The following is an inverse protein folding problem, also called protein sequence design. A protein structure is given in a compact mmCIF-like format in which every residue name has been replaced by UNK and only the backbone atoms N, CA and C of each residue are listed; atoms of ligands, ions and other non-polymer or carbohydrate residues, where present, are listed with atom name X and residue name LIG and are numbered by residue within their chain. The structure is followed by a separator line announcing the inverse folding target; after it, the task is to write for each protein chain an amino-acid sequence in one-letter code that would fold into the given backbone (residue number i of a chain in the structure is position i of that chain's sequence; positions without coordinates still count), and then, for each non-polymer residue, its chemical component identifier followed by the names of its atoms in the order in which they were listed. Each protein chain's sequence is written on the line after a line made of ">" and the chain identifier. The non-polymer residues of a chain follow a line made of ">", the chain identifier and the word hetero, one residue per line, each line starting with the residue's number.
data_IF_483698975784
#
_entry.id   IF_483698975784
#
_cell.length_a   1.000
_cell.length_b   1.000
_cell.length_c   1.000
_cell.angle_alpha   90.00
_cell.angle_beta   90.00
_cell.angle_gamma   90.00
#
_symmetry.space_group_name_H-M   'P 1'
#
loop_
_entity.id
_entity.type
_entity.pdbx_description
1 polymer ?
#
# COMPACT_ATOMS: atom_id res chain seq x y z
N UNK A 1 -5.38 19.01 -4.75
CA UNK A 1 -6.06 17.36 -4.10
C UNK A 1 -4.63 17.43 -3.50
N UNK A 2 -4.04 16.23 -2.59
CA UNK A 2 -2.72 15.92 -2.28
C UNK A 2 -2.19 14.15 -2.40
N UNK A 3 -1.33 14.25 -2.68
CA UNK A 3 -0.44 12.76 -3.06
C UNK A 3 -0.88 11.95 -1.88
N UNK A 4 -1.33 10.67 -2.24
CA UNK A 4 -2.19 9.60 -1.43
C UNK A 4 -1.69 7.81 -2.49
N UNK A 5 -1.83 6.88 -1.50
CA UNK A 5 -1.42 5.92 -1.71
C UNK A 5 -2.51 4.91 -2.10
N UNK A 6 -2.32 4.28 -3.30
CA UNK A 6 -3.21 3.54 -3.90
C UNK A 6 -2.54 1.61 -4.65
N UNK A 7 -3.02 1.13 -3.85
CA UNK A 7 -2.83 -0.19 -4.58
C UNK A 7 -3.79 -1.36 -5.26
N UNK A 8 -3.36 -1.54 -6.59
CA UNK A 8 -4.48 -1.69 -7.59
C UNK A 8 -4.13 -3.73 -7.50
N UNK A 9 -5.67 -4.60 -7.23
CA UNK A 9 -5.13 -5.94 -8.09
C UNK A 9 -4.61 -6.25 -9.76
N UNK A 10 -3.49 -6.81 -10.26
CA UNK A 10 -3.36 -7.22 -11.49
C UNK A 10 -3.22 -8.54 -11.82
N UNK A 11 -4.64 -8.89 -13.01
CA UNK A 11 -5.29 -10.38 -12.69
C UNK A 11 -3.89 -10.93 -14.74
N UNK A 12 -4.19 -12.12 -14.63
CA UNK A 12 -3.43 -12.55 -14.88
C UNK A 12 -2.77 -12.33 -16.53
N UNK A 13 -4.00 -11.99 -17.33
CA UNK A 13 -4.15 -11.44 -18.42
C UNK A 13 -3.78 -9.68 -18.80
N UNK A 14 -3.25 -9.38 -17.32
CA UNK A 14 -2.63 -7.65 -17.18
C UNK A 14 -1.43 -7.90 -16.82
N UNK A 15 -0.81 -8.84 -16.26
CA UNK A 15 0.56 -9.39 -16.42
C UNK A 15 2.05 -8.67 -16.79
N UNK A 16 1.24 -9.03 -18.45
CA UNK A 16 2.26 -8.53 -19.19
C UNK A 16 2.14 -7.25 -19.32
N UNK A 17 1.42 -6.96 -19.66
CA UNK A 17 1.56 -5.46 -19.52
C UNK A 17 1.75 -4.50 -18.49
N UNK A 18 1.40 -4.68 -17.29
CA UNK A 18 1.72 -4.52 -16.59
C UNK A 18 3.07 -4.15 -15.63
N UNK A 19 4.06 -5.47 -16.36
CA UNK A 19 5.34 -5.37 -16.28
C UNK A 19 5.89 -4.95 -17.67
N UNK A 20 5.61 -4.26 -18.00
CA UNK A 20 6.11 -3.23 -19.02
C UNK A 20 6.39 -1.75 -18.49
N UNK A 21 4.79 -1.33 -17.95
CA UNK A 21 4.21 -0.15 -17.54
C UNK A 21 3.16 -0.31 -16.66
N UNK A 22 3.17 -0.40 -15.53
CA UNK A 22 2.57 -0.10 -14.22
C UNK A 22 1.54 0.53 -14.09
N UNK A 23 0.98 1.79 -15.38
CA UNK A 23 0.06 2.68 -15.08
C UNK A 23 -1.12 2.09 -16.00
N UNK A 24 -0.66 0.81 -16.86
CA UNK A 24 -1.42 0.07 -17.54
C UNK A 24 -2.58 -0.37 -16.40
N UNK A 25 -2.58 -0.99 -15.14
CA UNK A 25 -2.90 -1.68 -14.48
C UNK A 25 -4.13 -0.62 -13.87
N UNK A 26 -3.28 0.78 -13.57
CA UNK A 26 -4.00 1.79 -12.78
C UNK A 26 -5.32 2.72 -13.39
N UNK A 27 -6.03 3.01 -12.55
CA UNK A 27 -7.37 3.67 -12.90
C UNK A 27 -6.69 5.03 -13.62
N UNK A 28 -7.50 5.72 -14.67
CA UNK A 28 -6.92 7.25 -15.50
C UNK A 28 -6.78 8.29 -14.13
N UNK A 29 -8.52 7.84 -13.11
CA UNK A 29 -8.44 9.30 -12.47
C UNK A 29 -8.49 8.23 -11.19
N UNK A 30 -7.59 7.54 -9.92
CA UNK A 30 -7.47 6.98 -8.36
C UNK A 30 -7.95 7.75 -7.63
N UNK A 31 -8.02 8.93 -7.68
CA UNK A 31 -9.04 9.67 -6.39
C UNK A 31 -10.68 9.61 -6.82
N UNK A 32 -10.56 9.53 -8.16
CA UNK A 32 -12.28 9.37 -8.30
C UNK A 32 -12.69 8.08 -8.30
N UNK A 33 -11.83 6.95 -8.67
CA UNK A 33 -11.94 5.48 -8.78
C UNK A 33 -12.14 4.92 -7.39
N UNK A 34 -10.80 5.58 -6.76
CA UNK A 34 -11.13 4.87 -5.15
C UNK A 34 -11.04 5.82 -3.93
N UNK A 35 -10.98 6.11 -3.83
CA UNK A 35 -11.51 7.58 -3.26
C UNK A 35 -12.58 8.43 -2.91
N UNK A 36 -13.17 9.06 -3.64
CA UNK A 36 -14.48 9.12 -3.73
C UNK A 36 -15.96 8.36 -3.41
N UNK A 37 -16.06 7.00 -3.71
CA UNK A 37 -16.73 6.16 -3.82
C UNK A 37 -16.95 5.25 -2.09
N UNK A 38 -15.10 5.52 -1.62
CA UNK A 38 -15.41 5.34 0.05
C UNK A 38 -15.77 6.61 0.83
N UNK A 39 -15.61 7.59 0.32
CA UNK A 39 -16.73 8.81 0.64
C UNK A 39 -18.00 9.03 0.77
N UNK A 40 -18.42 8.51 -0.13
CA UNK A 40 -20.07 8.67 -0.57
C UNK A 40 -20.62 6.91 0.25
N UNK A 41 -20.00 5.69 0.10
CA UNK A 41 -20.08 5.11 1.17
C UNK A 41 -19.71 4.72 2.84
N UNK A 42 -19.16 5.92 3.09
CA UNK A 42 -18.87 6.23 4.68
C UNK A 42 -20.48 6.66 5.51
N UNK A 43 -21.04 7.21 4.56
CA UNK A 43 -22.43 7.84 4.88
C UNK A 43 -23.41 6.64 4.48
N UNK A 44 -23.00 5.64 3.98
CA UNK A 44 -23.92 4.54 4.29
C UNK A 44 -23.39 3.28 3.04
N UNK A 45 -22.75 2.35 4.64
CA UNK A 45 -22.27 1.39 4.18
C UNK A 45 -22.23 -0.24 3.79
N UNK A 46 -22.16 -0.30 2.64
CA UNK A 46 -22.60 -1.63 2.20
C UNK A 46 -21.53 -2.16 1.57
N UNK A 47 -21.08 -3.73 2.48
CA UNK A 47 -19.30 -4.09 2.41
C UNK A 47 -19.06 -4.73 0.66
N UNK A 48 -20.24 -4.65 0.46
CA UNK A 48 -20.12 -5.24 -1.40
C UNK A 48 -19.52 -4.21 -2.03
N UNK A 49 -19.67 -3.27 -1.80
CA UNK A 49 -19.43 -2.24 -2.52
C UNK A 49 -18.04 -1.28 -2.88
N UNK A 50 -17.36 -2.08 -2.71
CA UNK A 50 -15.60 -2.00 -2.74
C UNK A 50 -15.47 -2.02 -4.57
N UNK A 51 -15.69 -1.00 -5.67
CA UNK A 51 -16.08 -1.27 -6.70
C UNK A 51 -14.37 -2.47 -7.35
N UNK A 52 -13.50 -2.00 -6.52
CA UNK A 52 -12.32 -2.30 -7.41
C UNK A 52 -10.96 -3.27 -6.40
N UNK A 53 -11.60 -3.68 -5.17
CA UNK A 53 -11.00 -4.36 -4.30
C UNK A 53 -9.74 -4.34 -4.12
N UNK A 54 -9.05 -2.54 -4.38
CA UNK A 54 -8.07 -1.85 -4.00
C UNK A 54 -7.53 -1.56 -2.60
N UNK A 55 -6.23 -1.32 -2.36
CA UNK A 55 -5.66 -0.75 -0.88
C UNK A 55 -5.66 0.74 -0.95
N UNK A 56 -5.95 1.63 -0.16
CA UNK A 56 -6.31 2.76 0.30
C UNK A 56 -5.49 3.16 1.23
N UNK A 57 -4.43 3.73 1.39
CA UNK A 57 -3.53 4.37 2.76
C UNK A 57 -3.09 5.67 2.85
N UNK A 58 -3.95 6.67 1.82
CA UNK A 58 -4.07 7.79 2.26
C UNK A 58 -2.89 8.87 2.18
N UNK A 59 -2.27 9.13 2.93
CA UNK A 59 -1.01 9.83 3.29
C UNK A 59 -0.10 9.23 4.23
N UNK A 60 -0.40 8.01 4.88
CA UNK A 60 0.35 7.52 6.07
C UNK A 60 0.60 6.28 5.44
N UNK A 61 0.75 5.57 4.63
CA UNK A 61 1.32 4.87 3.85
C UNK A 61 2.94 3.94 4.29
N UNK A 62 4.25 5.31 4.43
CA UNK A 62 5.27 5.80 5.05
C UNK A 62 5.14 5.09 6.55
N UNK A 63 4.14 5.37 7.36
CA UNK A 63 3.76 4.58 8.60
C UNK A 63 4.06 3.16 8.69
N UNK A 64 3.30 2.10 8.24
CA UNK A 64 3.77 0.95 7.93
C UNK A 64 4.83 0.35 7.30
N UNK A 65 5.11 1.45 6.34
CA UNK A 65 6.46 0.67 6.03
C UNK A 65 7.69 1.05 6.90
N UNK A 66 7.78 1.83 7.91
CA UNK A 66 8.49 1.81 9.28
C UNK A 66 8.73 0.58 9.90
N UNK A 67 7.78 -0.78 10.01
CA UNK A 67 8.11 -1.60 10.60
C UNK A 67 8.90 -2.31 9.44
N UNK A 68 9.20 -2.56 8.74
CA UNK A 68 9.83 -2.91 7.64
C UNK A 68 11.34 -2.50 6.63
N UNK A 69 11.64 -0.93 7.51
CA UNK A 69 12.64 0.00 6.96
C UNK A 69 13.71 -0.46 8.21
N UNK A 70 14.50 -0.76 7.44
CA UNK A 70 16.06 -1.05 8.62
C UNK A 70 16.97 0.00 8.42
N UNK A 71 17.61 -0.11 9.20
CA UNK A 71 18.75 1.22 8.96
C UNK A 71 19.94 1.24 8.16
N UNK A 72 20.17 2.26 8.30
CA UNK A 72 21.21 3.03 6.56
C UNK A 72 22.25 1.45 6.00
N UNK A 73 22.83 1.05 6.96
CA UNK A 73 23.43 -0.05 6.71
C UNK A 73 23.36 -1.97 6.47
N UNK A 74 21.54 -1.69 6.62
CA UNK A 74 21.05 -3.10 6.35
C UNK A 74 20.37 -3.05 5.12
N UNK A 75 19.91 -4.06 4.63
CA UNK A 75 18.61 -4.08 3.63
C UNK A 75 17.08 -3.94 3.79
N UNK A 76 16.67 -3.39 3.54
CA UNK A 76 14.94 -3.48 3.82
C UNK A 76 14.65 -4.49 3.88
N UNK A 77 13.51 -5.21 4.58
CA UNK A 77 13.00 -6.15 4.41
C UNK A 77 12.16 -6.29 3.54
N UNK A 78 11.91 -6.83 2.55
CA UNK A 78 11.04 -7.51 1.42
C UNK A 78 9.56 -6.48 1.95
N UNK A 79 9.27 -6.53 2.73
CA UNK A 79 7.57 -5.64 2.25
C UNK A 79 7.43 -4.20 2.60
N UNK A 80 9.20 -3.71 2.78
CA UNK A 80 9.20 -2.66 2.65
C UNK A 80 8.73 -1.61 0.98
N UNK A 81 9.15 -3.04 -0.03
CA UNK A 81 8.92 -2.40 -1.07
C UNK A 81 7.80 -1.75 -1.37
N UNK A 82 6.46 -2.38 -0.51
CA UNK A 82 5.19 -1.71 -1.02
C UNK A 82 4.97 -0.61 -0.40
N UNK A 83 6.09 0.05 -0.04
CA UNK A 83 5.74 1.61 0.97
C UNK A 83 6.97 2.23 0.15
N UNK A 84 8.25 1.59 0.00
CA UNK A 84 9.41 2.89 -0.36
C UNK A 84 9.15 3.98 -0.93
N UNK A 85 7.99 4.05 -1.97
CA UNK A 85 7.64 4.90 -2.82
C UNK A 85 7.21 6.54 -2.53
N UNK A 86 7.52 7.22 -3.22
CA UNK A 86 7.01 8.70 -3.26
C UNK A 86 6.97 9.91 -4.69
N UNK A 87 6.11 10.59 -4.55
CA UNK A 87 5.93 11.29 -5.74
C UNK A 87 6.68 12.31 -5.79
N UNK A 88 6.81 12.73 -6.99
CA UNK A 88 8.05 13.68 -7.31
C UNK A 88 7.44 14.87 -7.39
N UNK A 89 7.80 16.09 -6.59
CA UNK A 89 7.06 17.39 -6.58
C UNK A 89 7.90 17.96 -7.90
N UNK A 90 7.05 19.15 -8.84
CA UNK A 90 7.51 19.62 -9.75
C UNK A 90 6.72 21.37 -9.56
N UNK A 91 7.12 22.17 -10.45
CA UNK A 91 6.71 23.15 -10.70
C UNK A 91 5.15 23.68 -10.48
N UNK A 92 4.86 22.68 -10.89
CA UNK A 92 3.21 22.52 -11.19
C UNK A 92 2.65 20.94 -10.95
N UNK A 93 2.07 20.54 -9.76
CA UNK A 93 1.80 19.29 -9.10
C UNK A 93 2.76 18.53 -8.49
N UNK A 94 2.39 16.79 -9.29
CA UNK A 94 3.32 15.94 -8.95
C UNK A 94 3.35 15.19 -10.27
N UNK A 95 4.75 14.19 -10.29
CA UNK A 95 4.78 13.18 -10.99
C UNK A 95 4.63 11.92 -10.19
N UNK A 96 3.84 11.08 -10.36
CA UNK A 96 3.08 9.85 -9.46
C UNK A 96 4.38 9.17 -9.08
N UNK A 97 4.81 8.39 -8.33
CA UNK A 97 5.58 6.96 -8.38
C UNK A 97 4.56 5.76 -8.21
N UNK A 98 5.00 5.17 -9.58
CA UNK A 98 4.40 3.68 -9.88
C UNK A 98 5.09 2.64 -9.84
N UNK A 99 4.51 1.12 -9.73
CA UNK A 99 5.32 0.61 -9.37
C UNK A 99 4.66 -0.90 -9.45
N UNK A 100 5.29 -1.89 -10.32
CA UNK A 100 4.78 -3.36 -10.43
C UNK A 100 4.47 -4.18 -9.78
N UNK A 101 4.48 -4.97 -9.27
CA UNK A 101 4.52 -6.18 -8.04
C UNK A 101 3.97 -7.39 -8.87
N UNK A 102 5.05 -8.57 -9.24
CA UNK A 102 4.76 -9.49 -9.25
C UNK A 102 4.44 -10.77 -9.15
N UNK A 103 3.58 -11.59 -8.97
CA UNK A 103 2.71 -12.52 -8.04
C UNK A 103 3.47 -13.47 -7.61
N UNK A 104 5.04 -13.51 -8.17
CA UNK A 104 6.18 -14.22 -7.77
C UNK A 104 6.95 -13.55 -6.39
N UNK A 105 7.18 -12.37 -6.70
CA UNK A 105 7.61 -11.17 -5.54
C UNK A 105 6.73 -11.04 -4.37
N UNK A 106 5.33 -11.09 -4.93
CA UNK A 106 4.33 -10.14 -4.24
C UNK A 106 4.15 -11.36 -2.99
N UNK A 107 3.98 -13.40 -3.13
CA UNK A 107 4.58 -14.25 -2.14
C UNK A 107 5.33 -14.15 -1.12
N UNK A 108 6.88 -13.72 -1.55
CA UNK A 108 7.74 -13.19 -0.91
C UNK A 108 7.87 -11.82 0.10
N UNK A 109 6.86 -10.88 -0.26
CA UNK A 109 7.06 -9.77 -0.10
C UNK A 109 5.41 -10.20 1.56
N UNK A 110 4.00 -10.86 0.60
CA UNK A 110 3.60 -11.19 1.98
C UNK A 110 3.97 -11.86 3.20
N UNK A 111 4.79 -12.93 3.02
CA UNK A 111 5.77 -13.98 4.04
C UNK A 111 6.00 -12.82 4.79
N UNK A 112 6.72 -11.65 4.82
CA UNK A 112 7.47 -10.73 5.66
C UNK A 112 6.19 -10.06 6.30
N UNK A 113 5.44 -9.57 5.19
CA UNK A 113 4.45 -8.57 5.62
C UNK A 113 3.44 -9.24 7.15
N UNK A 114 3.45 -10.74 6.79
CA UNK A 114 2.79 -11.50 7.72
C UNK A 114 3.67 -11.84 9.04
N UNK A 115 4.84 -11.14 8.85
CA UNK A 115 5.33 -11.88 10.34
C UNK A 115 5.93 -10.63 11.05
N UNK A 116 5.12 -9.27 10.78
CA UNK A 116 4.69 -8.23 11.37
C UNK A 116 3.47 -8.25 12.27
N UNK A 117 3.31 -8.00 13.83
CA UNK A 117 2.08 -7.97 14.36
C UNK A 117 2.16 -6.71 15.45
N UNK A 118 1.22 -6.60 16.85
CA UNK A 118 1.37 -5.66 17.41
C UNK A 118 2.09 -5.51 18.39
N UNK A 119 3.32 -6.42 18.19
CA UNK A 119 4.53 -6.45 18.92
C UNK A 119 5.81 -5.26 18.42
N UNK A 120 5.71 -5.65 17.04
CA UNK A 120 6.87 -4.97 16.25
C UNK A 120 6.59 -3.38 16.48
N UNK A 121 4.75 -2.91 16.40
CA UNK A 121 4.38 -1.58 16.58
C UNK A 121 4.84 -1.10 17.80
N UNK A 122 4.95 -1.88 18.60
CA UNK A 122 4.88 -1.38 20.20
C UNK A 122 6.22 -1.59 20.28
N UNK A 123 7.17 -2.20 19.63
CA UNK A 123 8.53 -1.70 19.93
C UNK A 123 8.83 -0.70 18.87
N UNK A 124 8.46 -0.29 17.74
CA UNK A 124 8.29 1.17 16.81
C UNK A 124 7.92 2.72 18.20
N UNK A 125 6.84 2.22 18.42
CA UNK A 125 6.34 3.54 19.40
C UNK A 125 7.40 3.49 20.41
N UNK A 126 8.13 2.49 20.99
CA UNK A 126 8.50 2.22 22.11
C UNK A 126 10.24 2.67 21.58
N UNK A 127 10.45 2.37 20.64
CA UNK A 127 12.19 2.58 20.03
C UNK A 127 12.79 4.82 19.77
N UNK A 128 11.02 5.35 20.04
CA UNK A 128 10.79 6.87 19.59
C UNK A 128 11.77 6.99 18.13
N UNK A 129 12.08 6.56 17.26
CA UNK A 129 12.51 6.91 16.26
C UNK A 129 12.00 8.01 15.49
N UNK A 130 10.77 7.41 15.22
CA UNK A 130 9.34 8.52 14.09
C UNK A 130 8.63 9.04 15.09
N UNK A 131 8.78 8.97 16.37
CA UNK A 131 8.30 10.14 17.50
C UNK A 131 6.69 9.83 17.61
N UNK A 132 6.30 8.43 16.92
CA UNK A 132 4.62 7.95 17.39
C UNK A 132 4.16 7.80 18.63
N UNK A 133 2.60 8.48 18.65
CA UNK A 133 2.29 8.03 19.59
C UNK A 133 1.62 6.70 20.47
N UNK A 134 0.91 6.19 21.18
CA UNK A 134 0.28 5.18 21.53
C UNK A 134 -0.78 5.12 20.46
N UNK A 135 -1.85 6.35 19.95
CA UNK A 135 -2.93 6.41 19.35
C UNK A 135 -2.70 6.37 18.02
N UNK A 136 -1.41 6.19 17.03
CA UNK A 136 -1.02 6.28 16.22
C UNK A 136 -0.25 4.91 15.89
N UNK A 137 0.10 4.15 17.04
CA UNK A 137 0.32 3.02 16.81
C UNK A 137 -0.82 1.98 16.77
N UNK A 138 -2.30 2.28 17.10
CA UNK A 138 -3.36 1.61 17.06
C UNK A 138 -3.75 1.67 15.09
N UNK A 139 -3.63 2.83 14.56
CA UNK A 139 -3.81 3.22 13.02
C UNK A 139 -2.98 2.30 12.22
N UNK A 140 -1.56 2.55 12.74
CA UNK A 140 -0.67 1.46 11.94
C UNK A 140 -1.01 0.21 12.20
N UNK A 141 -1.39 -0.22 13.28
CA UNK A 141 -1.63 -1.44 13.19
C UNK A 141 -3.17 -1.89 12.47
N UNK A 142 -3.77 -1.31 12.56
CA UNK A 142 -5.39 -0.93 11.47
C UNK A 142 -5.13 -1.22 10.47
N UNK A 143 -4.21 -0.38 9.96
CA UNK A 143 -3.64 -0.05 8.22
C UNK A 143 -2.77 -1.13 7.81
N UNK A 144 -1.70 -1.74 8.70
CA UNK A 144 -1.34 -2.90 8.73
C UNK A 144 -2.11 -4.48 8.24
N UNK A 145 -2.80 -4.71 9.46
CA UNK A 145 -3.93 -5.63 8.75
C UNK A 145 -4.47 -5.59 7.71
N UNK A 146 -5.04 -4.22 7.23
CA UNK A 146 -5.90 -3.93 5.93
C UNK A 146 -5.18 -4.40 4.92
N UNK A 147 -3.20 -3.98 4.91
CA UNK A 147 -2.64 -4.17 3.72
C UNK A 147 -2.18 -5.49 3.69
N UNK A 148 -2.30 -6.50 4.97
CA UNK A 148 -1.97 -7.61 4.87
C UNK A 148 -3.65 -8.91 4.62
N UNK A 149 -4.70 -8.54 4.85
CA UNK A 149 -5.60 -9.05 4.26
C UNK A 149 -5.58 -8.68 2.51
N UNK A 150 -5.43 -7.47 2.15
CA UNK A 150 -5.46 -7.37 0.97
C UNK A 150 -4.37 -8.17 0.22
N UNK A 151 -3.28 -8.45 0.47
CA UNK A 151 -1.94 -8.84 -0.57
C UNK A 151 -2.06 -10.22 -0.23
N UNK A 152 -2.82 -10.92 0.94
CA UNK A 152 -3.08 -11.93 1.21
C UNK A 152 -4.45 -12.76 0.37
N UNK A 153 -5.38 -12.22 0.11
CA UNK A 153 -6.40 -12.17 -1.36
C UNK A 153 -5.69 -12.24 -2.76
N UNK A 154 -4.61 -11.44 -3.41
CA UNK A 154 -3.84 -11.06 -4.52
C UNK A 154 -3.16 -12.45 -4.62
N UNK A 155 -2.45 -12.96 -3.48
CA UNK A 155 -1.40 -14.12 -2.96
C UNK A 155 -2.26 -15.51 -3.66
N UNK A 156 -3.54 -15.60 -3.18
CA UNK A 156 -4.40 -17.22 -3.23
C UNK A 156 -4.95 -16.52 -4.54
N UNK A 157 -5.40 -15.59 -4.96
CA UNK A 157 -5.91 -15.53 -6.56
C UNK A 157 -4.65 -15.59 -7.74
N UNK A 158 -3.35 -15.71 -6.96
CA UNK A 158 -2.27 -15.42 -8.40
C UNK A 158 -1.77 -14.42 -9.13
N UNK A 159 -2.40 -13.51 -8.64
CA UNK A 159 -2.49 -11.63 -9.15
C UNK A 159 -1.23 -11.23 -8.51
N UNK A 160 -0.46 -10.30 -9.75
CA UNK A 160 0.56 -9.31 -9.14
C UNK A 160 -0.22 -7.90 -8.12
N UNK A 161 0.72 -6.89 -8.44
CA UNK A 161 -0.20 -5.59 -7.83
C UNK A 161 0.08 -4.26 -8.62
N UNK A 162 -0.20 -3.70 -8.71
CA UNK A 162 0.35 -2.08 -9.52
C UNK A 162 -0.19 -0.84 -7.80
N UNK A 163 1.19 -0.16 -7.42
CA UNK A 163 0.99 0.85 -6.79
C UNK A 163 0.83 1.70 -7.29
N UNK A 164 0.07 3.11 -7.05
CA UNK A 164 0.22 4.75 -7.00
C UNK A 164 0.09 5.55 -6.17
N UNK A 165 1.60 6.07 -6.05
CA UNK A 165 1.38 7.17 -5.11
C UNK A 165 1.73 8.78 -5.91
N UNK A 166 0.66 9.55 -5.88
CA UNK A 166 0.21 10.62 -6.71
C UNK A 166 -1.03 11.62 -6.58
#
# INVERSE_FOLDING_TARGET
>A
MGIRYYAYPVTADRIAAASIDPATAIPYDPFATSFMPRLENATNPNPLDDPYDDLYLDKVWSWVGHLFATDWCEPDRPAYELFKGNATTVDVGWIPWEQFISPQELRVIAADLDSAGPEDVDALIESKKYHFTEREGEWILDLLRQTQQFVRRRVERGEGMAIHIG
#
